data_IF_960950916575
#
_entry.id   IF_960950916575
#
_cell.length_a   1.000
_cell.length_b   1.000
_cell.length_c   1.000
_cell.angle_alpha   90.00
_cell.angle_beta   90.00
_cell.angle_gamma   90.00
#
_symmetry.space_group_name_H-M   'P 1'
#
loop_
_entity.id
_entity.type
_entity.pdbx_description
1 polymer ?
#
# COMPACT_ATOMS: atom_id res chain seq x y z
N UNK A 1 14.49 3.66 -17.15
CA UNK A 1 13.98 3.42 -18.12
C UNK A 1 12.68 1.91 -18.36
N UNK A 2 12.70 0.89 -17.51
CA UNK A 2 12.15 -0.37 -17.90
C UNK A 2 10.44 0.36 -17.62
N UNK A 3 9.90 0.95 -16.45
CA UNK A 3 8.81 1.42 -16.45
C UNK A 3 8.10 2.34 -16.96
N UNK A 4 8.19 2.64 -18.14
CA UNK A 4 7.15 3.56 -19.34
C UNK A 4 7.45 2.66 -20.12
N UNK A 5 7.72 1.55 -20.71
CA UNK A 5 7.77 0.28 -21.48
C UNK A 5 6.69 -0.66 -21.07
N UNK A 6 7.12 -0.72 -19.66
CA UNK A 6 5.94 -1.33 -18.68
C UNK A 6 4.33 -0.37 -19.04
N UNK A 7 4.71 0.37 -18.85
CA UNK A 7 3.12 1.40 -18.80
C UNK A 7 2.34 0.86 -20.20
N UNK A 8 3.47 1.05 -21.19
CA UNK A 8 2.98 1.26 -22.48
C UNK A 8 2.34 -0.68 -22.68
N UNK A 9 3.19 -1.57 -22.94
CA UNK A 9 2.74 -2.79 -22.53
C UNK A 9 1.03 -2.91 -22.19
N UNK A 10 1.00 -2.54 -21.02
CA UNK A 10 -0.22 -2.84 -20.34
C UNK A 10 -1.49 -2.51 -21.12
N UNK A 11 -1.32 -1.19 -21.84
CA UNK A 11 -1.88 0.07 -22.74
C UNK A 11 -2.13 -0.96 -23.72
N UNK A 12 -1.45 -1.57 -24.31
CA UNK A 12 -1.58 -2.66 -25.81
C UNK A 12 -2.03 -3.95 -25.34
N UNK A 13 -1.92 -4.31 -23.88
CA UNK A 13 -2.37 -5.59 -23.19
C UNK A 13 -4.05 -5.07 -23.32
N UNK A 14 -3.92 -4.22 -22.62
CA UNK A 14 -5.48 -4.03 -22.24
C UNK A 14 -6.37 -3.61 -23.77
N UNK A 15 -5.41 -2.98 -24.80
CA UNK A 15 -6.22 -3.31 -25.77
C UNK A 15 -6.37 -4.10 -26.60
N UNK A 16 -5.52 -5.31 -26.75
CA UNK A 16 -5.71 -6.57 -27.25
C UNK A 16 -6.33 -7.53 -26.49
N UNK A 17 -6.76 -7.60 -25.04
CA UNK A 17 -7.99 -8.02 -24.39
C UNK A 17 -9.07 -7.57 -24.99
N UNK A 18 -9.56 -6.53 -24.82
CA UNK A 18 -10.76 -5.95 -25.07
C UNK A 18 -10.80 -5.64 -26.68
N UNK A 19 -10.74 -6.53 -27.97
CA UNK A 19 -10.64 -5.66 -28.82
C UNK A 19 -11.80 -4.86 -29.78
N UNK A 20 -13.10 -5.85 -29.16
CA UNK A 20 -14.59 -5.03 -29.50
C UNK A 20 -14.61 -3.75 -28.93
N UNK A 21 -13.87 -3.43 -27.91
CA UNK A 21 -14.06 -2.01 -27.03
C UNK A 21 -13.10 -0.80 -27.35
N UNK A 22 -13.22 0.20 -28.23
CA UNK A 22 -12.28 1.05 -28.39
C UNK A 22 -12.66 2.36 -28.02
N UNK A 23 -12.85 2.49 -26.66
CA UNK A 23 -12.59 3.93 -26.22
C UNK A 23 -11.25 4.83 -26.40
N UNK A 24 -11.80 5.89 -27.65
CA UNK A 24 -10.96 6.57 -28.16
C UNK A 24 -10.84 8.17 -27.23
N UNK A 25 -11.16 7.84 -26.32
CA UNK A 25 -11.12 9.16 -25.05
C UNK A 25 -10.01 9.00 -24.06
N UNK A 26 -10.10 7.42 -23.57
CA UNK A 26 -9.20 6.99 -22.28
C UNK A 26 -8.80 5.45 -22.42
N UNK A 27 -6.88 5.49 -22.50
CA UNK A 27 -6.37 4.00 -22.42
C UNK A 27 -6.46 3.39 -20.60
N UNK A 28 -5.70 2.43 -20.53
CA UNK A 28 -5.10 2.02 -19.71
C UNK A 28 -4.03 2.66 -19.09
N UNK A 29 -4.49 2.75 -17.30
CA UNK A 29 -5.42 2.32 -16.64
C UNK A 29 -7.03 3.69 -16.71
N UNK A 30 -6.56 4.99 -17.02
CA UNK A 30 -7.61 5.29 -17.10
C UNK A 30 -9.02 5.55 -17.26
N UNK A 31 -9.07 4.57 -18.30
CA UNK A 31 -10.14 3.82 -18.91
C UNK A 31 -11.13 2.89 -18.28
N UNK A 32 -10.41 2.68 -17.05
CA UNK A 32 -11.34 1.68 -15.82
C UNK A 32 -12.37 2.65 -14.87
N UNK A 33 -11.91 4.24 -15.13
CA UNK A 33 -13.17 5.01 -14.49
C UNK A 33 -13.95 5.66 -15.88
N UNK A 34 -13.85 4.84 -17.06
CA UNK A 34 -15.07 5.07 -17.45
C UNK A 34 -16.37 4.69 -17.03
N UNK A 35 -17.64 5.68 -17.41
CA UNK A 35 -18.68 4.96 -17.23
C UNK A 35 -19.50 4.79 -18.10
N UNK A 36 -19.04 4.72 -19.52
CA UNK A 36 -19.45 3.76 -20.80
C UNK A 36 -19.08 2.73 -20.86
N UNK A 37 -18.15 2.52 -20.15
CA UNK A 37 -17.58 0.92 -20.40
C UNK A 37 -18.24 -0.65 -20.16
N UNK A 38 -18.19 -1.66 -20.57
CA UNK A 38 -19.10 -2.43 -20.60
C UNK A 38 -18.33 -3.59 -19.20
N UNK A 39 -19.37 -4.04 -19.03
CA UNK A 39 -19.13 -4.95 -18.21
C UNK A 39 -18.15 -6.26 -17.71
N UNK A 40 -18.05 -6.26 -18.91
CA UNK A 40 -16.81 -7.89 -19.71
C UNK A 40 -15.85 -7.07 -19.79
N UNK A 41 -15.82 -6.01 -20.13
CA UNK A 41 -14.54 -5.08 -20.33
C UNK A 41 -13.82 -4.67 -19.17
N UNK A 42 -14.78 -4.10 -18.18
CA UNK A 42 -14.38 -4.01 -17.01
C UNK A 42 -13.68 -4.81 -16.31
N UNK A 43 -14.21 -5.94 -15.74
CA UNK A 43 -13.72 -7.71 -15.55
C UNK A 43 -12.58 -7.28 -15.89
N UNK A 44 -12.45 -7.74 -17.17
CA UNK A 44 -11.03 -7.85 -17.87
C UNK A 44 -9.97 -6.93 -17.36
N UNK A 45 -10.11 -5.44 -17.63
CA UNK A 45 -9.31 -4.54 -17.22
C UNK A 45 -8.63 -4.33 -15.81
N UNK A 46 -9.63 -4.58 -15.56
CA UNK A 46 -9.80 -4.60 -13.68
C UNK A 46 -8.85 -5.69 -13.16
N UNK A 47 -8.89 -7.29 -13.65
CA UNK A 47 -8.02 -8.45 -13.91
C UNK A 47 -6.56 -8.17 -13.89
N UNK A 48 -6.28 -7.49 -15.03
CA UNK A 48 -5.19 -6.80 -15.51
C UNK A 48 -4.45 -5.75 -14.65
N UNK A 49 -5.41 -5.09 -13.88
CA UNK A 49 -4.96 -3.62 -13.27
C UNK A 49 -4.01 -4.27 -12.07
N UNK A 50 -5.30 -5.75 -11.21
CA UNK A 50 -5.08 -6.75 -9.82
C UNK A 50 -3.82 -7.04 -10.11
N UNK A 51 -3.40 -8.12 -11.27
CA UNK A 51 -1.92 -8.82 -11.80
C UNK A 51 -1.05 -7.31 -11.44
N UNK A 52 -1.54 -6.33 -12.00
CA UNK A 52 0.42 -5.31 -11.75
C UNK A 52 -0.12 -4.57 -10.74
N UNK A 53 -0.99 -4.44 -9.79
CA UNK A 53 -0.71 -4.20 -8.32
C UNK A 53 0.28 -4.82 -7.61
N UNK A 54 -0.31 -6.40 -8.17
CA UNK A 54 0.83 -7.94 -7.71
C UNK A 54 2.22 -7.59 -8.36
N UNK A 55 2.37 -7.88 -9.48
CA UNK A 55 3.77 -7.00 -10.21
C UNK A 55 4.33 -5.83 -9.17
N UNK A 56 3.62 -5.11 -9.09
CA UNK A 56 4.07 -3.69 -8.38
C UNK A 56 5.16 -3.97 -6.73
N UNK A 57 3.64 -5.00 -6.24
CA UNK A 57 3.90 -5.17 -4.66
C UNK A 57 5.53 -6.09 -4.86
N UNK A 58 5.38 -6.65 -5.65
CA UNK A 58 6.97 -7.81 -5.86
C UNK A 58 8.03 -6.92 -5.52
N UNK A 59 8.02 -5.85 -6.66
CA UNK A 59 9.08 -5.06 -6.94
C UNK A 59 9.27 -4.38 -5.78
N UNK A 60 8.55 -3.94 -4.82
CA UNK A 60 8.07 -2.93 -3.66
C UNK A 60 9.30 -3.95 -2.60
N UNK A 61 8.73 -5.12 -2.22
CA UNK A 61 9.16 -6.11 -1.48
C UNK A 61 10.59 -6.51 -2.20
N UNK A 62 11.36 -6.51 -3.20
CA UNK A 62 12.58 -6.77 -3.65
C UNK A 62 13.61 -5.09 -3.42
N UNK A 63 12.61 -4.44 -3.60
CA UNK A 63 13.34 -3.05 -3.36
C UNK A 63 12.56 -1.96 -3.07
N UNK A 64 12.60 -1.59 -1.16
CA UNK A 64 11.72 -0.65 -1.10
C UNK A 64 11.39 0.86 -1.89
N UNK A 65 12.39 1.31 -1.69
CA UNK A 65 12.86 2.66 -2.74
C UNK A 65 12.64 2.33 -4.17
N UNK A 66 11.93 1.34 -4.64
CA UNK A 66 11.72 1.43 -6.02
C UNK A 66 10.27 2.53 -6.11
N UNK A 67 10.50 3.87 -6.12
CA UNK A 67 9.76 5.21 -6.65
C UNK A 67 8.32 4.81 -7.78
N UNK A 68 9.15 4.00 -8.92
CA UNK A 68 8.40 3.82 -9.81
C UNK A 68 7.10 2.87 -9.66
N UNK A 69 7.66 1.50 -9.10
CA UNK A 69 6.89 0.40 -8.26
C UNK A 69 5.28 1.30 -7.70
N UNK A 70 6.22 2.48 -6.86
CA UNK A 70 5.01 3.06 -6.00
C UNK A 70 3.95 4.02 -6.70
N UNK A 71 4.62 5.22 -7.97
CA UNK A 71 4.14 5.99 -9.09
C UNK A 71 3.09 5.22 -9.48
N UNK A 72 3.23 3.76 -10.03
CA UNK A 72 2.62 2.62 -10.82
C UNK A 72 1.28 2.54 -9.85
N UNK A 73 1.30 2.46 -8.52
CA UNK A 73 0.45 2.12 -7.75
C UNK A 73 -0.48 2.71 -7.34
N UNK A 74 0.13 4.43 -7.65
CA UNK A 74 -0.57 5.62 -6.64
C UNK A 74 -1.51 6.32 -8.07
N UNK A 75 -1.43 5.65 -9.09
CA UNK A 75 -2.16 5.73 -10.56
C UNK A 75 -3.19 4.63 -10.54
N UNK A 76 -3.16 3.07 -10.74
CA UNK A 76 -3.88 2.51 -10.71
C UNK A 76 -5.00 2.12 -9.52
N UNK A 77 -4.72 2.84 -8.41
CA UNK A 77 -5.90 2.41 -7.37
C UNK A 77 -6.70 3.25 -7.52
N UNK A 78 -6.40 4.33 -7.69
CA UNK A 78 -7.65 5.32 -7.56
C UNK A 78 -8.94 5.02 -8.96
N UNK A 79 -8.58 4.34 -10.38
CA UNK A 79 -8.94 3.39 -11.19
C UNK A 79 -9.84 2.70 -10.68
N UNK A 80 -8.94 1.31 -9.96
CA UNK A 80 -9.58 0.35 -9.67
C UNK A 80 -10.43 0.35 -8.67
N UNK A 81 -10.36 1.65 -7.83
CA UNK A 81 -11.27 1.67 -6.95
C UNK A 81 -12.62 2.69 -7.53
N UNK A 82 -12.61 3.15 -8.38
CA UNK A 82 -13.49 3.79 -9.37
C UNK A 82 -14.39 2.60 -10.28
N UNK A 83 -13.46 1.56 -10.99
CA UNK A 83 -14.38 0.54 -11.37
C UNK A 83 -14.85 -0.17 -10.72
N UNK A 84 -14.25 -0.38 -9.10
CA UNK A 84 -15.01 -1.37 -8.46
C UNK A 84 -16.52 -0.27 -7.63
N UNK A 85 -16.57 0.91 -8.11
CA UNK A 85 -17.55 1.52 -7.67
C UNK A 85 -17.47 1.91 -6.15
N UNK A 86 -16.17 2.31 -5.46
CA UNK A 86 -16.26 2.32 -4.22
C UNK A 86 -16.49 3.64 -3.52
N UNK A 87 -16.68 3.59 -2.83
CA UNK A 87 -17.36 5.22 -1.83
C UNK A 87 -16.48 5.47 -1.25
N UNK A 88 -16.16 6.88 -0.50
CA UNK A 88 -15.11 7.42 0.26
C UNK A 88 -14.81 6.74 1.53
N UNK A 89 -15.50 6.14 1.94
CA UNK A 89 -15.34 5.16 3.28
C UNK A 89 -14.67 3.64 2.80
N UNK A 90 -15.19 3.10 2.26
CA UNK A 90 -14.34 2.25 1.56
C UNK A 90 -13.29 2.25 0.81
N UNK A 91 -12.84 3.32 -0.25
CA UNK A 91 -11.61 4.01 -0.36
C UNK A 91 -10.48 4.22 1.27
N UNK A 92 -11.31 4.84 1.94
CA UNK A 92 -10.79 4.72 2.91
C UNK A 92 -9.96 3.42 3.64
N UNK A 93 -11.35 2.85 4.23
CA UNK A 93 -10.20 1.32 4.32
C UNK A 93 -9.75 0.82 3.85
N UNK A 94 -9.87 0.66 2.51
CA UNK A 94 -8.86 0.05 1.25
C UNK A 94 -7.52 0.06 0.99
N UNK A 95 -7.49 1.70 1.63
CA UNK A 95 -5.91 2.77 1.79
C UNK A 95 -5.38 1.90 3.44
N UNK A 96 -5.86 2.10 3.96
CA UNK A 96 -6.01 1.55 5.36
C UNK A 96 -5.22 0.30 5.99
N UNK A 97 -6.12 -0.69 5.02
CA UNK A 97 -5.62 -2.52 5.08
C UNK A 97 -4.74 -2.25 4.28
N UNK A 98 -3.60 -1.31 3.53
CA UNK A 98 -2.65 -1.96 2.53
C UNK A 98 -1.45 -0.65 3.35
N UNK A 99 -2.04 0.10 4.45
CA UNK A 99 -1.34 1.02 4.89
C UNK A 99 -0.58 0.02 6.19
N UNK A 100 -1.52 -0.73 6.85
CA UNK A 100 -1.22 -1.72 8.24
C UNK A 100 -0.73 -3.04 7.65
N UNK A 101 -0.67 -3.46 6.63
CA UNK A 101 0.16 -4.79 6.08
C UNK A 101 1.62 -3.89 5.53
N UNK A 102 1.61 -3.23 5.42
CA UNK A 102 2.94 -2.64 4.77
C UNK A 102 3.60 -1.86 6.14
N UNK A 103 3.27 -1.35 7.12
CA UNK A 103 4.39 -1.30 8.18
C UNK A 103 4.43 -2.43 9.01
N UNK A 104 3.45 -3.40 8.91
CA UNK A 104 3.81 -4.69 9.68
C UNK A 104 4.98 -5.03 9.12
N UNK A 105 4.93 -5.67 7.78
CA UNK A 105 5.74 -6.23 6.85
C UNK A 105 7.19 -5.44 7.10
N UNK A 106 7.13 -3.88 7.43
CA UNK A 106 8.63 -3.38 7.43
C UNK A 106 9.06 -3.43 9.28
N UNK A 107 8.16 -3.87 10.14
CA UNK A 107 8.31 -3.96 11.34
C UNK A 107 8.89 -5.67 11.37
N UNK A 108 8.33 -6.52 10.90
CA UNK A 108 8.71 -7.72 10.55
C UNK A 108 10.58 -7.97 9.84
N UNK A 109 10.45 -7.03 8.43
CA UNK A 109 11.50 -6.70 8.26
C UNK A 109 13.29 -6.38 9.47
N UNK A 110 12.31 -5.32 9.96
CA UNK A 110 13.72 -4.84 10.71
C UNK A 110 13.49 -5.94 11.90
N UNK A 111 12.75 -6.72 12.68
CA UNK A 111 13.03 -7.72 13.44
C UNK A 111 13.45 -8.83 13.17
N UNK A 112 13.43 -8.84 11.95
CA UNK A 112 14.31 -10.11 10.82
C UNK A 112 15.65 -9.69 10.98
N UNK A 113 16.07 -8.55 10.17
CA UNK A 113 17.28 -7.90 10.24
C UNK A 113 18.36 -7.82 11.80
N UNK A 114 17.24 -7.41 12.47
CA UNK A 114 17.94 -6.73 13.87
C UNK A 114 18.76 -8.60 14.37
N UNK A 115 17.28 -9.42 14.25
CA UNK A 115 17.51 -10.66 14.85
C UNK A 115 19.06 -11.67 13.81
N UNK A 116 19.32 -11.75 12.81
CA UNK A 116 20.52 -11.91 12.09
C UNK A 116 21.53 -10.78 12.45
N UNK A 117 21.49 -9.78 12.79
CA UNK A 117 22.69 -8.72 12.92
C UNK A 117 22.93 -9.19 14.48
N UNK A 118 22.63 -9.66 15.25
CA UNK A 118 22.57 -9.62 16.82
C UNK A 118 21.73 -10.59 17.45
N UNK A 119 22.58 -11.91 17.18
CA UNK A 119 21.40 -13.44 17.99
C UNK A 119 22.06 -13.32 19.21
N UNK A 120 22.05 -12.10 20.41
CA UNK A 120 22.24 -12.01 21.50
C UNK A 120 21.13 -11.14 21.84
N UNK A 121 20.09 -10.91 21.01
CA UNK A 121 19.30 -10.11 21.25
C UNK A 121 18.03 -10.61 22.13
N UNK A 122 17.84 -11.81 21.30
CA UNK A 122 17.12 -12.92 22.13
C UNK A 122 17.63 -12.94 23.25
N UNK A 123 18.25 -12.81 24.41
CA UNK A 123 18.56 -12.75 25.36
C UNK A 123 18.51 -11.08 25.90
N UNK A 124 18.52 -10.71 25.53
CA UNK A 124 18.47 -8.75 25.92
C UNK A 124 16.93 -8.29 25.79
N UNK A 125 16.24 -8.68 25.13
CA UNK A 125 14.64 -8.24 25.00
C UNK A 125 13.80 -8.84 26.72
N UNK A 126 14.58 -10.00 27.15
CA UNK A 126 14.23 -10.14 28.56
C UNK A 126 15.25 -9.60 29.68
N UNK A 127 16.28 -8.73 29.44
CA UNK A 127 16.80 -8.27 30.23
C UNK A 127 16.55 -6.27 29.70
N UNK A 128 15.90 -5.82 28.78
CA UNK A 128 15.21 -4.30 28.59
C UNK A 128 14.80 -4.27 30.35
N UNK A 129 15.12 -3.77 31.02
CA UNK A 129 14.95 -3.14 32.32
C UNK A 129 13.49 -2.27 31.92
N UNK A 130 12.70 -2.04 32.94
CA UNK A 130 11.00 -1.40 32.52
C UNK A 130 11.49 0.15 32.24
N UNK A 131 13.07 0.39 32.47
CA UNK A 131 13.15 1.77 32.29
C UNK A 131 13.29 2.41 30.99
N UNK A 132 14.04 1.42 30.41
CA UNK A 132 14.59 1.16 28.56
C UNK A 132 13.10 1.25 27.81
N UNK A 133 11.97 0.35 28.39
CA UNK A 133 10.59 -0.03 27.94
C UNK A 133 10.06 1.41 28.16
N UNK A 134 9.78 1.94 28.77
CA UNK A 134 9.40 3.13 29.38
C UNK A 134 9.48 4.44 28.64
N UNK A 135 11.02 4.67 28.36
CA UNK A 135 11.44 5.47 27.72
C UNK A 135 11.41 5.39 26.18
N UNK A 136 11.55 4.26 25.79
CA UNK A 136 10.52 4.25 24.27
C UNK A 136 9.26 4.32 23.90
N UNK A 137 8.33 3.98 24.88
CA UNK A 137 7.23 4.38 24.23
C UNK A 137 6.56 5.45 24.50
N UNK A 138 7.77 6.23 25.70
CA UNK A 138 7.84 8.14 26.00
C UNK A 138 8.06 8.65 24.09
N UNK A 139 8.80 7.88 23.90
CA UNK A 139 9.61 8.48 22.30
C UNK A 139 8.61 8.23 21.30
N UNK A 140 7.43 7.16 21.67
CA UNK A 140 6.83 6.39 20.26
C UNK A 140 5.47 7.48 20.44
N UNK A 141 4.73 7.20 21.95
CA UNK A 141 3.99 8.38 22.21
C UNK A 141 3.74 10.23 21.44
N UNK A 142 5.55 10.67 21.80
CA UNK A 142 5.70 11.65 21.41
C UNK A 142 5.66 11.74 19.65
N UNK A 143 6.25 10.89 18.58
CA UNK A 143 5.99 10.86 17.43
C UNK A 143 4.77 10.52 16.92
N UNK A 144 3.94 9.45 17.63
CA UNK A 144 2.29 9.79 17.37
C UNK A 144 1.55 10.98 16.88
N UNK A 145 1.82 11.90 18.37
CA UNK A 145 1.62 13.09 18.70
C UNK A 145 1.59 13.72 17.77
N UNK A 146 2.92 13.84 16.78
CA UNK A 146 3.52 15.06 16.01
C UNK A 146 2.75 14.38 14.34
N UNK A 147 2.53 13.01 14.67
CA UNK A 147 2.10 12.24 13.11
C UNK A 147 0.82 13.16 12.95
N UNK A 148 0.04 12.87 14.27
CA UNK A 148 -1.19 13.04 14.54
C UNK A 148 -1.55 15.29 13.74
N UNK A 149 -0.29 15.91 14.13
CA UNK A 149 -0.42 17.27 13.16
C UNK A 149 0.06 17.14 12.40
N UNK A 150 0.44 16.46 11.82
CA UNK A 150 1.39 16.41 10.35
C UNK A 150 0.40 15.75 9.56
N UNK A 151 -0.44 15.10 9.76
CA UNK A 151 -1.40 14.19 9.04
C UNK A 151 -2.81 13.82 9.54
N UNK A 152 -3.06 14.72 9.50
CA UNK A 152 -4.55 14.75 10.22
C UNK A 152 -5.79 13.89 9.85
N UNK A 153 -5.55 13.31 8.30
CA UNK A 153 -6.29 12.76 7.56
C UNK A 153 -6.06 11.00 8.84
N UNK A 154 -5.06 10.77 9.28
CA UNK A 154 -4.94 9.69 10.26
C UNK A 154 -4.71 9.68 11.54
N UNK A 155 -5.20 11.06 11.93
CA UNK A 155 -5.28 11.53 13.54
C UNK A 155 -6.47 10.30 14.20
N UNK A 156 -7.16 9.78 13.72
CA UNK A 156 -7.74 8.56 15.05
C UNK A 156 -7.08 7.65 14.89
N UNK A 157 -6.13 7.01 13.85
CA UNK A 157 -5.32 5.84 14.08
C UNK A 157 -4.62 6.17 14.57
N UNK A 158 -3.75 7.22 15.40
CA UNK A 158 -2.48 7.20 16.12
C UNK A 158 -3.24 7.57 17.38
N UNK A 159 -4.05 8.32 17.55
CA UNK A 159 -5.05 8.40 18.92
C UNK A 159 -5.14 6.62 19.04
N UNK A 160 -5.66 5.58 18.58
CA UNK A 160 -6.01 4.59 18.82
C UNK A 160 -4.89 3.55 19.26
N UNK A 161 -3.66 3.53 18.01
CA UNK A 161 -2.17 3.52 18.78
C UNK A 161 -1.58 3.93 20.01
N UNK A 162 -2.25 4.91 20.74
CA UNK A 162 -1.72 5.80 21.71
C UNK A 162 -2.75 5.29 23.51
N UNK A 163 -4.09 4.25 22.90
CA UNK A 163 -4.58 3.76 24.08
C UNK A 163 -3.83 2.37 24.46
N UNK A 164 -3.75 2.29 25.54
CA UNK A 164 -2.63 1.37 26.64
C UNK A 164 -3.84 -0.05 26.27
N UNK A 165 -4.31 -0.77 25.80
CA UNK A 165 -4.82 -1.90 25.60
C UNK A 165 -5.19 -2.78 24.49
N UNK A 166 -3.77 -3.26 24.39
CA UNK A 166 -4.47 -4.90 23.03
C UNK A 166 -3.99 -5.74 23.66
N UNK A 167 -4.78 -6.45 24.59
CA UNK A 167 -5.03 -7.41 25.38
C UNK A 167 -5.54 -8.26 23.80
N UNK A 168 -5.05 -9.45 23.14
CA UNK A 168 -5.28 -10.36 22.33
C UNK A 168 -5.39 -11.85 23.17
#
# INVERSE_FOLDING_TARGET
MGWNYRRWILEELAAAITPDWDDQEARFPSSLSSSTMPDHVRKTQLELAENELRYTLRKIESNFSNFSAWHQRSKLLPCIWDAKRLDQKQRMMERDKDADRQTLEQQIQWIEELAELEPDSKLCADQLDAAAKATLDKQIKNLLERLSHIDPLRQRRYEDLLKPDHTY
#
